data_IF_811267684216
#
_entry.id   IF_811267684216
#
_cell.length_a   1.000
_cell.length_b   1.000
_cell.length_c   1.000
_cell.angle_alpha   90.00
_cell.angle_beta   90.00
_cell.angle_gamma   90.00
#
_symmetry.space_group_name_H-M   'P 1'
#
loop_
_entity.id
_entity.type
_entity.pdbx_description
1 polymer ?
#
# COMPACT_ATOMS: atom_id res chain seq x y z
N UNK A 1 30.23 7.78 24.38
CA UNK A 1 30.61 7.15 22.73
C UNK A 1 29.30 6.29 22.35
N UNK A 2 28.89 6.63 20.80
CA UNK A 2 27.74 6.87 20.73
C UNK A 2 26.87 5.36 20.91
N UNK A 3 25.69 5.79 21.35
CA UNK A 3 24.43 4.98 21.00
C UNK A 3 24.26 5.14 19.41
N UNK A 4 24.75 3.37 19.16
CA UNK A 4 24.29 3.05 18.11
C UNK A 4 22.41 2.01 18.01
N UNK A 5 22.00 3.72 17.79
CA UNK A 5 20.64 3.05 17.26
C UNK A 5 20.56 2.39 15.98
N UNK A 6 20.57 1.24 16.89
CA UNK A 6 19.82 -0.15 15.44
C UNK A 6 18.75 0.48 15.45
N UNK A 7 18.55 1.32 14.45
CA UNK A 7 16.89 0.92 13.64
C UNK A 7 16.96 -0.26 13.21
N UNK A 8 16.03 -0.73 13.50
CA UNK A 8 15.22 -2.25 13.61
C UNK A 8 15.48 -2.06 11.67
N UNK A 9 16.56 -2.54 10.90
CA UNK A 9 16.08 -2.71 9.24
C UNK A 9 14.75 -3.81 9.25
N UNK A 10 13.74 -3.38 10.00
CA UNK A 10 12.84 -3.79 9.10
C UNK A 10 12.99 -4.89 8.08
N UNK A 11 13.12 -6.20 7.86
CA UNK A 11 13.32 -6.82 6.58
C UNK A 11 12.45 -6.21 6.19
N UNK A 12 12.78 -5.54 4.91
CA UNK A 12 11.76 -4.75 3.81
C UNK A 12 11.91 -6.07 3.05
N UNK A 13 10.56 -6.93 3.03
CA UNK A 13 10.73 -8.38 2.03
C UNK A 13 10.02 -7.44 0.61
N UNK A 14 11.11 -8.02 0.29
CA UNK A 14 11.18 -7.25 -1.37
C UNK A 14 9.65 -8.74 -2.03
N UNK A 15 8.67 -8.07 -2.55
CA UNK A 15 7.98 -9.06 -3.56
C UNK A 15 8.15 -8.51 -5.23
N UNK A 16 8.03 -9.35 -6.39
CA UNK A 16 8.82 -9.43 -7.69
C UNK A 16 7.04 -8.89 -8.05
N UNK A 17 6.76 -8.62 -8.85
CA UNK A 17 5.62 -8.30 -10.13
C UNK A 17 4.32 -9.16 -9.88
N UNK A 18 5.46 -10.36 -10.54
CA UNK A 18 4.63 -11.52 -10.67
C UNK A 18 3.85 -12.23 -9.46
N UNK A 19 5.12 -12.19 -8.19
CA UNK A 19 4.25 -12.37 -6.91
C UNK A 19 3.49 -11.15 -6.30
N UNK A 20 3.19 -9.84 -6.35
CA UNK A 20 2.16 -9.02 -6.05
C UNK A 20 0.41 -9.47 -7.27
N UNK A 21 1.28 -9.68 -8.28
CA UNK A 21 -0.22 -10.04 -9.08
C UNK A 21 -1.02 -11.77 -8.37
N UNK A 22 -0.10 -12.55 -8.28
CA UNK A 22 -0.60 -14.20 -7.80
C UNK A 22 -0.93 -13.68 -6.82
N UNK A 23 -0.73 -12.70 -5.39
CA UNK A 23 -0.98 -12.35 -4.14
C UNK A 23 -2.49 -11.63 -4.28
N UNK A 24 -2.85 -11.26 -5.14
CA UNK A 24 -3.86 -9.82 -5.52
C UNK A 24 -4.94 -10.01 -6.04
N UNK A 25 -4.44 -10.54 -7.23
CA UNK A 25 -5.48 -10.74 -8.09
C UNK A 25 -6.04 -9.81 -9.17
N UNK A 26 -4.91 -8.35 -8.75
CA UNK A 26 -5.05 -7.95 -10.20
C UNK A 26 -4.76 -7.96 -11.34
N UNK A 27 -5.18 -7.29 -12.48
CA UNK A 27 -4.13 -8.03 -13.90
C UNK A 27 -2.85 -6.80 -13.78
N UNK A 28 -1.93 -7.11 -15.09
CA UNK A 28 -0.71 -7.01 -14.80
C UNK A 28 -0.60 -5.26 -15.46
N UNK A 29 -1.77 -4.49 -16.08
CA UNK A 29 -2.26 -3.33 -16.89
C UNK A 29 -2.88 -2.62 -15.54
N UNK A 30 -3.33 -3.07 -14.76
CA UNK A 30 -4.19 -2.32 -13.43
C UNK A 30 -2.93 -1.85 -12.61
N UNK A 31 -2.04 -3.14 -12.82
CA UNK A 31 -0.69 -2.54 -11.76
C UNK A 31 -0.28 -1.63 -12.13
N UNK A 32 0.42 -1.51 -13.71
CA UNK A 32 1.03 -0.60 -14.21
C UNK A 32 0.82 0.69 -14.13
N UNK A 33 -0.85 1.09 -14.40
CA UNK A 33 -1.62 2.24 -13.84
C UNK A 33 -1.72 2.58 -12.65
N UNK A 34 -1.54 1.92 -11.59
CA UNK A 34 -1.99 2.30 -10.28
C UNK A 34 -0.09 2.62 -9.79
N UNK A 35 0.64 2.01 -10.40
CA UNK A 35 1.84 2.73 -10.20
C UNK A 35 2.19 4.13 -10.92
N UNK A 36 1.46 4.38 -12.00
CA UNK A 36 2.08 5.71 -12.34
C UNK A 36 0.70 6.40 -12.42
N UNK A 37 -0.30 5.94 -11.02
CA UNK A 37 -0.82 7.16 -10.34
C UNK A 37 -0.27 7.44 -9.06
N UNK A 38 1.25 6.74 -9.14
CA UNK A 38 1.88 6.88 -7.72
C UNK A 38 0.95 5.84 -6.42
N UNK A 39 0.26 4.88 -6.64
CA UNK A 39 -0.27 4.73 -5.38
C UNK A 39 0.74 3.29 -5.24
N UNK A 40 1.24 2.13 -5.89
CA UNK A 40 2.22 1.62 -5.55
C UNK A 40 3.83 2.20 -5.87
N UNK A 41 4.72 2.30 -4.37
CA UNK A 41 5.88 2.53 -4.58
C UNK A 41 6.42 1.55 -4.82
N UNK A 42 7.52 1.60 -6.39
CA UNK A 42 8.38 0.54 -6.66
C UNK A 42 9.50 0.82 -7.14
N UNK A 43 10.68 -0.47 -7.25
CA UNK A 43 12.26 0.08 -7.64
C UNK A 43 12.42 -1.34 -8.80
N UNK A 44 12.95 -0.60 -9.45
CA UNK A 44 13.53 -1.03 -10.55
C UNK A 44 14.11 -2.86 -10.30
N UNK A 45 14.36 -3.92 -10.56
CA UNK A 45 14.68 -5.15 -9.74
C UNK A 45 15.34 -5.62 -11.38
N UNK A 46 15.90 -6.71 -11.45
CA UNK A 46 16.40 -7.34 -12.54
C UNK A 46 15.31 -7.93 -13.41
N UNK A 47 14.26 -8.38 -12.67
CA UNK A 47 13.27 -9.31 -13.27
C UNK A 47 12.16 -7.71 -13.83
N UNK A 48 12.12 -6.70 -13.52
CA UNK A 48 11.46 -5.57 -13.53
C UNK A 48 11.07 -4.99 -12.42
N UNK A 49 10.22 -4.87 -12.05
CA UNK A 49 9.71 -3.89 -10.92
C UNK A 49 9.14 -5.02 -9.57
N UNK A 50 10.20 -4.30 -8.00
CA UNK A 50 10.27 -4.92 -7.00
C UNK A 50 9.20 -4.19 -6.28
N UNK A 51 8.37 -4.80 -5.29
CA UNK A 51 7.82 -3.78 -4.46
C UNK A 51 8.01 -3.67 -2.82
N UNK A 52 7.75 -3.41 -2.08
CA UNK A 52 7.64 -3.45 -0.65
C UNK A 52 6.12 -4.52 -0.38
N UNK A 53 6.93 -5.45 0.21
CA UNK A 53 6.22 -6.48 0.72
C UNK A 53 4.37 -5.83 1.01
N UNK A 54 4.03 -4.49 1.80
CA UNK A 54 3.26 -3.87 2.52
C UNK A 54 2.09 -3.85 1.49
N UNK A 55 2.85 -3.15 -0.09
CA UNK A 55 1.74 -3.22 -0.99
C UNK A 55 0.81 -4.33 -1.81
N UNK A 56 1.51 -5.45 -1.08
CA UNK A 56 0.10 -6.90 -1.56
C UNK A 56 -1.21 -6.31 -0.68
N UNK A 57 -1.28 -5.57 0.71
CA UNK A 57 -2.16 -4.99 1.42
C UNK A 57 -3.15 -3.85 0.41
N UNK A 58 -2.35 -3.23 -0.16
CA UNK A 58 -2.91 -1.86 -1.02
C UNK A 58 -3.27 -2.63 -2.36
N UNK A 59 -2.86 -3.71 -2.71
CA UNK A 59 -3.23 -4.44 -3.87
C UNK A 59 -4.48 -5.42 -3.85
N UNK A 60 -4.55 -5.88 -2.57
CA UNK A 60 -6.26 -6.77 -2.33
C UNK A 60 -6.91 -5.72 -1.98
N UNK A 61 -6.60 -4.75 -1.63
CA UNK A 61 -7.84 -3.51 -1.14
C UNK A 61 -8.41 -3.33 -2.37
N UNK A 62 -7.38 -2.63 -3.75
CA UNK A 62 -7.66 -2.36 -4.97
C UNK A 62 -8.30 -3.27 -5.65
N UNK A 63 -7.90 -4.75 -5.59
CA UNK A 63 -8.83 -5.97 -6.02
C UNK A 63 -9.99 -5.93 -5.49
N UNK A 64 -10.57 -5.95 -4.50
CA UNK A 64 -11.50 -5.69 -3.43
C UNK A 64 -12.45 -4.68 -4.00
N UNK A 65 -11.83 -3.44 -4.14
CA UNK A 65 -12.58 -2.12 -5.19
C UNK A 65 -13.02 -2.11 -6.22
N UNK A 66 -12.25 -2.55 -7.28
CA UNK A 66 -12.56 -3.28 -8.16
C UNK A 66 -14.06 -4.22 -8.51
N UNK A 67 -13.59 -5.06 -7.73
CA UNK A 67 -14.72 -6.11 -7.73
C UNK A 67 -15.88 -5.73 -6.65
N UNK A 68 -15.96 -5.30 -6.07
CA UNK A 68 -17.23 -4.57 -4.87
C UNK A 68 -18.01 -3.15 -5.43
N UNK A 69 -17.19 -2.52 -6.25
CA UNK A 69 -17.87 -1.07 -6.43
C UNK A 69 -17.69 -1.15 -8.06
N UNK A 70 -16.79 -1.79 -8.98
CA UNK A 70 -16.70 -2.08 -10.40
C UNK A 70 -15.87 -0.77 -10.55
N UNK A 71 -15.03 -0.20 -9.58
CA UNK A 71 -14.11 1.06 -10.04
C UNK A 71 -12.59 -0.17 -11.13
N UNK A 72 -12.47 1.28 -12.08
CA UNK A 72 -11.28 1.54 -12.95
C UNK A 72 -10.40 1.89 -12.33
N UNK A 73 -8.76 1.99 -12.49
CA UNK A 73 -7.78 1.87 -11.98
C UNK A 73 -7.74 3.44 -11.53
N UNK A 74 -8.32 4.48 -12.64
CA UNK A 74 -8.14 5.72 -11.73
C UNK A 74 -8.83 6.26 -10.39
N UNK A 75 -10.15 5.73 -10.88
CA UNK A 75 -11.06 5.26 -9.27
C UNK A 75 -10.71 3.98 -8.10
N UNK A 76 -10.06 3.62 -8.26
CA UNK A 76 -9.18 2.96 -7.84
C UNK A 76 -8.07 3.43 -6.97
N UNK A 77 -7.20 4.16 -7.64
CA UNK A 77 -6.30 4.97 -6.96
C UNK A 77 -6.39 5.78 -6.05
N UNK A 78 -8.22 6.77 -6.20
CA UNK A 78 -8.65 7.82 -5.43
C UNK A 78 -9.58 7.57 -4.41
N UNK A 79 -10.00 6.07 -4.31
CA UNK A 79 -10.31 5.37 -3.61
C UNK A 79 -8.86 4.93 -2.75
N UNK A 80 -8.28 4.25 -2.85
CA UNK A 80 -6.99 3.95 -1.98
C UNK A 80 -6.90 4.84 -1.25
N UNK A 81 -5.92 6.15 -1.79
CA UNK A 81 -5.93 7.33 -1.37
C UNK A 81 -6.58 7.98 -0.68
N UNK A 82 -8.15 8.04 -0.52
CA UNK A 82 -8.82 8.41 0.91
C UNK A 82 -9.22 7.66 1.43
N UNK A 83 -9.24 6.05 1.75
CA UNK A 83 -9.41 5.41 2.56
C UNK A 83 -8.15 5.19 3.54
N UNK A 84 -6.84 5.35 3.18
CA UNK A 84 -5.70 5.66 3.45
C UNK A 84 -5.81 7.09 4.63
N UNK A 85 -6.62 8.49 3.82
CA UNK A 85 -6.34 9.30 4.72
C UNK A 85 -7.48 9.18 6.07
N UNK A 86 -8.40 8.61 5.60
CA UNK A 86 -9.42 8.42 6.41
C UNK A 86 -8.83 7.43 7.65
N UNK A 87 -8.24 6.80 7.52
CA UNK A 87 -7.46 5.68 8.52
C UNK A 87 -6.53 6.36 9.27
N UNK A 88 -5.74 7.18 8.70
CA UNK A 88 -5.01 8.70 9.29
C UNK A 88 -5.91 9.68 10.25
N UNK A 89 -6.57 9.92 9.66
CA UNK A 89 -7.27 10.98 10.14
C UNK A 89 -8.44 10.10 11.83
N UNK A 90 -9.17 9.08 11.51
CA UNK A 90 -9.84 8.46 12.24
C UNK A 90 -8.34 7.68 13.34
N UNK A 91 -7.47 7.50 12.70
CA UNK A 91 -5.97 7.01 13.73
C UNK A 91 -5.93 7.93 14.99
N UNK A 92 -5.44 9.59 14.21
CA UNK A 92 -5.26 10.77 15.16
C UNK A 92 -6.76 11.29 15.84
N UNK A 93 -7.89 10.81 15.64
CA UNK A 93 -8.98 10.96 16.81
C UNK A 93 -8.78 9.97 17.75
N UNK A 94 -8.79 8.83 17.50
CA UNK A 94 -8.64 7.88 18.77
C UNK A 94 -7.30 8.05 19.74
N UNK A 95 -5.97 8.77 19.19
CA UNK A 95 -5.09 9.26 19.96
C UNK A 95 -5.72 10.00 20.97
N UNK A 96 -6.11 11.54 20.44
CA UNK A 96 -6.33 12.33 21.30
C UNK A 96 -7.37 11.95 22.22
N UNK A 97 -8.47 11.44 21.54
CA UNK A 97 -9.47 10.54 22.51
C UNK A 97 -8.90 9.95 23.87
N UNK A 98 -7.81 8.86 23.35
CA UNK A 98 -6.92 8.38 24.30
C UNK A 98 -6.57 9.42 25.49
N UNK A 99 -6.06 10.78 25.38
CA UNK A 99 -5.82 11.61 26.08
C UNK A 99 -6.80 12.79 26.74
N UNK A 100 -7.98 12.20 26.87
CA UNK A 100 -8.78 13.38 27.65
C UNK A 100 -9.04 12.03 28.99
N UNK A 101 -9.19 13.04 30.01
CA UNK A 101 -9.43 12.52 31.16
C UNK A 101 -10.76 12.14 31.25
N UNK A 102 -11.12 10.74 31.94
CA UNK A 102 -12.58 10.16 32.06
C UNK A 102 -13.25 11.05 32.75
#
# INVERSE_FOLDING_TARGET
MADDLLIPVESESRVELEELLAASGLEHGEVVELVQFGVFETRVSASGWSFHSCTIHQARRAADLRNTFGLNPPGMALALTYLEKIEALEHRLRELECLLPR
#
